data_IF_336728133972
#
_entry.id   IF_336728133972
#
_cell.length_a   1.000
_cell.length_b   1.000
_cell.length_c   1.000
_cell.angle_alpha   90.00
_cell.angle_beta   90.00
_cell.angle_gamma   90.00
#
_symmetry.space_group_name_H-M   'P 1'
#
loop_
_entity.id
_entity.type
_entity.pdbx_description
1 polymer ?
#
# COMPACT_ATOMS: atom_id res chain seq x y z
N UNK A 1 15.28 -26.73 21.74
CA UNK A 1 14.61 -25.83 21.64
C UNK A 1 14.43 -25.25 20.03
N UNK A 2 15.90 -24.73 20.12
CA UNK A 2 16.46 -23.92 18.90
C UNK A 2 16.37 -25.97 18.00
N UNK A 3 17.15 -26.45 18.36
CA UNK A 3 17.10 -27.69 17.25
C UNK A 3 15.57 -28.07 16.83
N UNK A 4 14.50 -27.46 17.34
CA UNK A 4 12.86 -28.02 17.34
C UNK A 4 13.11 -26.87 16.36
N UNK A 5 13.05 -25.40 15.99
CA UNK A 5 12.93 -24.89 14.97
C UNK A 5 13.53 -25.08 14.11
N UNK A 6 14.92 -25.46 14.20
CA UNK A 6 15.49 -26.03 12.64
C UNK A 6 15.02 -27.14 11.97
N UNK A 7 14.39 -28.00 12.56
CA UNK A 7 13.41 -28.93 12.31
C UNK A 7 11.95 -28.61 11.64
N UNK A 8 11.28 -27.38 11.95
CA UNK A 8 10.51 -27.05 11.19
C UNK A 8 10.40 -25.91 10.24
N UNK A 9 11.80 -25.52 10.15
CA UNK A 9 12.43 -24.91 9.29
C UNK A 9 11.62 -24.95 7.80
N UNK A 10 11.99 -26.66 7.15
CA UNK A 10 11.62 -26.91 5.99
C UNK A 10 10.11 -26.93 6.07
N UNK A 11 9.36 -27.23 7.00
CA UNK A 11 7.66 -27.13 7.12
C UNK A 11 7.25 -26.17 7.11
N UNK A 12 7.39 -24.43 7.19
CA UNK A 12 6.69 -23.26 7.30
C UNK A 12 7.78 -22.45 6.45
N UNK A 13 7.20 -22.02 5.64
CA UNK A 13 8.23 -20.59 4.95
C UNK A 13 8.36 -19.86 6.22
N UNK A 14 9.28 -18.96 5.60
CA UNK A 14 9.87 -17.91 6.55
C UNK A 14 9.18 -16.79 7.38
N UNK A 15 8.04 -16.16 5.59
CA UNK A 15 7.02 -15.67 6.30
C UNK A 15 5.87 -15.82 7.13
N UNK A 16 5.77 -17.43 7.42
CA UNK A 16 4.96 -17.68 8.28
C UNK A 16 5.23 -17.91 9.96
N UNK A 17 6.61 -18.27 10.01
CA UNK A 17 7.01 -18.11 11.59
C UNK A 17 6.81 -16.41 11.99
N UNK A 18 6.92 -15.55 11.42
CA UNK A 18 6.57 -14.67 11.81
C UNK A 18 4.90 -14.38 12.61
N UNK A 19 3.76 -14.87 11.95
CA UNK A 19 2.93 -15.36 12.55
C UNK A 19 2.92 -16.42 13.61
N UNK A 20 3.45 -17.29 13.65
CA UNK A 20 3.30 -18.50 14.60
C UNK A 20 4.20 -17.82 15.60
N UNK A 21 5.48 -17.11 15.67
CA UNK A 21 6.09 -17.14 16.79
C UNK A 21 7.11 -15.43 17.11
N UNK A 22 5.99 -14.54 17.00
CA UNK A 22 6.49 -13.18 17.02
C UNK A 22 7.39 -13.02 17.93
N UNK A 23 7.55 -13.40 19.70
CA UNK A 23 8.07 -13.24 20.54
C UNK A 23 9.53 -13.40 19.95
N UNK A 24 9.94 -14.82 19.54
CA UNK A 24 11.04 -15.52 19.19
C UNK A 24 11.52 -14.89 17.90
N UNK A 25 10.72 -14.30 17.31
CA UNK A 25 11.78 -13.74 16.07
C UNK A 25 11.82 -12.24 16.26
N UNK A 26 11.68 -11.18 17.39
CA UNK A 26 12.57 -10.17 17.76
C UNK A 26 13.98 -9.96 18.21
N UNK A 27 14.35 -11.73 18.68
CA UNK A 27 15.57 -12.33 19.39
C UNK A 27 16.30 -12.43 18.16
N UNK A 28 16.15 -12.44 16.85
CA UNK A 28 17.02 -13.14 15.65
C UNK A 28 16.97 -12.42 15.10
N UNK A 29 18.45 -12.57 14.35
CA UNK A 29 18.82 -11.61 13.39
C UNK A 29 18.09 -11.94 12.18
N UNK A 30 17.63 -11.22 11.38
CA UNK A 30 16.76 -11.70 9.69
C UNK A 30 15.92 -10.60 9.35
N UNK A 31 15.29 -10.60 8.10
CA UNK A 31 14.82 -9.68 7.20
C UNK A 31 13.82 -9.00 7.58
N UNK A 32 12.66 -9.73 8.36
CA UNK A 32 11.59 -8.98 9.40
C UNK A 32 12.50 -7.71 10.07
N UNK A 33 13.62 -7.49 10.35
CA UNK A 33 14.02 -6.10 11.04
C UNK A 33 14.40 -5.24 10.30
N UNK A 34 14.57 -5.24 8.71
CA UNK A 34 14.80 -4.81 7.64
C UNK A 34 13.09 -4.17 7.19
N UNK A 35 12.09 -5.06 7.31
CA UNK A 35 10.48 -4.82 7.15
C UNK A 35 10.23 -4.03 8.24
N UNK A 36 9.90 -4.22 8.93
CA UNK A 36 9.85 -3.19 10.60
C UNK A 36 10.98 -1.79 10.31
N UNK A 37 12.13 -1.90 9.66
CA UNK A 37 12.91 -0.21 9.93
C UNK A 37 12.02 -0.07 8.48
N UNK A 38 11.42 -0.47 7.16
CA UNK A 38 11.08 0.32 6.10
C UNK A 38 9.55 1.26 6.65
N UNK A 39 8.61 -0.12 7.62
CA UNK A 39 7.72 0.23 8.22
C UNK A 39 7.36 1.51 9.08
N UNK A 40 8.71 1.79 9.80
CA UNK A 40 9.14 2.95 10.63
C UNK A 40 9.06 4.50 9.95
N UNK A 41 9.91 3.89 8.64
CA UNK A 41 10.36 4.88 7.63
C UNK A 41 9.02 5.51 7.06
N UNK A 42 8.10 4.70 6.92
CA UNK A 42 6.95 5.01 5.89
C UNK A 42 5.85 5.75 7.02
N UNK A 43 5.82 4.90 8.41
CA UNK A 43 4.93 6.04 9.25
C UNK A 43 5.43 7.25 9.42
N UNK A 44 6.84 7.42 9.83
CA UNK A 44 7.35 9.04 9.82
C UNK A 44 7.16 10.06 8.89
N UNK A 45 7.39 9.10 7.15
CA UNK A 45 6.57 10.34 6.06
C UNK A 45 5.04 10.19 6.25
N UNK A 46 4.50 9.40 6.62
CA UNK A 46 2.90 9.79 7.14
C UNK A 46 2.82 10.42 7.79
N UNK A 47 3.53 10.77 9.03
CA UNK A 47 3.15 11.50 10.29
C UNK A 47 3.82 13.26 9.66
N UNK A 48 4.87 13.32 8.98
CA UNK A 48 5.03 14.24 8.65
C UNK A 48 3.88 14.98 7.44
N UNK A 49 3.38 13.79 6.36
CA UNK A 49 2.41 14.35 6.03
C UNK A 49 0.99 14.76 6.83
N UNK A 50 0.99 14.25 7.77
CA UNK A 50 -0.39 14.62 8.74
C UNK A 50 -0.43 16.22 9.15
N UNK A 51 1.23 15.96 9.47
CA UNK A 51 1.34 17.69 10.34
C UNK A 51 1.09 18.66 9.56
N UNK A 52 1.51 18.79 7.91
CA UNK A 52 1.25 19.63 6.64
C UNK A 52 -0.18 19.54 6.49
N UNK A 53 -0.77 18.57 6.59
CA UNK A 53 -2.41 18.46 6.09
C UNK A 53 -2.86 19.30 7.04
N UNK A 54 -2.83 19.18 8.56
CA UNK A 54 -3.11 19.87 9.54
C UNK A 54 -2.57 21.48 9.75
N UNK A 55 -1.70 21.76 8.73
CA UNK A 55 -1.55 23.33 8.89
C UNK A 55 -2.25 23.77 7.80
N UNK A 56 -2.41 23.20 7.13
CA UNK A 56 -3.41 23.88 5.46
C UNK A 56 -4.91 23.15 5.62
N UNK A 57 -5.44 22.43 7.10
CA UNK A 57 -6.53 22.03 6.62
C UNK A 57 -7.73 23.35 6.82
N UNK A 58 -8.65 22.69 5.61
CA UNK A 58 -9.62 23.36 4.96
C UNK A 58 -10.82 22.44 5.20
N UNK A 59 -11.58 23.14 6.44
CA UNK A 59 -13.18 22.04 6.86
C UNK A 59 -13.97 22.27 5.24
N UNK A 60 -14.23 23.01 4.42
CA UNK A 60 -15.23 23.28 3.64
C UNK A 60 -14.39 22.35 2.43
N UNK A 61 -13.39 22.02 1.89
CA UNK A 61 -12.55 21.51 1.00
C UNK A 61 -11.50 20.26 1.19
N UNK A 62 -11.70 19.46 1.42
CA UNK A 62 -10.74 18.33 2.20
C UNK A 62 -10.41 17.93 0.46
N UNK A 63 -8.97 17.84 0.54
CA UNK A 63 -7.96 17.82 -0.83
C UNK A 63 -8.27 16.13 -0.65
N UNK A 64 -8.17 15.28 0.37
CA UNK A 64 -7.62 13.17 0.26
C UNK A 64 -8.10 13.19 1.37
N UNK A 65 -8.03 11.83 1.48
CA UNK A 65 -8.21 10.98 2.50
C UNK A 65 -7.42 11.34 4.08
N UNK A 66 -6.22 12.07 3.78
CA UNK A 66 -6.06 12.79 4.92
C UNK A 66 -6.84 13.77 6.02
N UNK A 67 -6.75 14.99 4.94
CA UNK A 67 -8.15 15.77 5.55
C UNK A 67 -8.98 15.01 5.56
N UNK A 68 -10.07 14.14 4.73
CA UNK A 68 -11.54 13.73 5.19
C UNK A 68 -11.18 13.08 6.78
N UNK A 69 -10.16 11.89 6.97
CA UNK A 69 -9.84 11.40 8.25
C UNK A 69 -9.58 12.30 9.58
N UNK A 70 -8.90 13.40 9.16
CA UNK A 70 -8.81 14.12 10.08
C UNK A 70 -10.47 15.44 10.64
N UNK A 71 -10.40 15.52 9.62
CA UNK A 71 -12.38 16.32 10.41
C UNK A 71 -13.29 15.15 10.64
N UNK A 72 -13.29 14.01 10.13
CA UNK A 72 -13.76 12.97 10.83
C UNK A 72 -13.50 12.55 12.39
N UNK A 73 -11.94 12.73 12.52
CA UNK A 73 -11.53 12.58 13.86
C UNK A 73 -12.12 14.02 15.07
N UNK A 74 -11.90 14.92 14.22
CA UNK A 74 -12.60 16.64 14.92
C UNK A 74 -14.43 15.86 15.24
N UNK A 75 -14.82 15.74 14.60
CA UNK A 75 -16.45 15.25 14.83
C UNK A 75 -16.84 14.35 15.70
N UNK A 76 -15.74 13.00 15.79
CA UNK A 76 -15.66 12.29 16.81
C UNK A 76 -14.87 12.57 18.14
N UNK A 77 -14.71 13.84 18.30
CA UNK A 77 -13.70 13.98 19.53
C UNK A 77 -14.53 13.97 21.33
N UNK A 78 -15.57 13.75 20.91
CA UNK A 78 -16.32 13.93 21.76
C UNK A 78 -16.84 12.25 22.13
N UNK A 79 -16.84 10.98 21.65
CA UNK A 79 -16.88 9.83 21.66
C UNK A 79 -15.65 9.39 22.06
N UNK A 80 -15.62 8.43 23.62
CA UNK A 80 -14.49 8.02 23.96
C UNK A 80 -14.33 6.26 23.16
N UNK A 81 -14.92 6.02 22.46
CA UNK A 81 -15.17 4.56 22.11
C UNK A 81 -15.06 4.63 20.51
N UNK A 82 -14.22 5.95 20.37
CA UNK A 82 -13.61 6.33 18.80
C UNK A 82 -12.75 5.49 17.87
N UNK A 83 -12.73 4.88 17.31
CA UNK A 83 -11.76 4.00 16.39
C UNK A 83 -10.70 5.48 15.39
N UNK A 84 -11.31 6.18 15.31
CA UNK A 84 -10.64 7.71 14.63
C UNK A 84 -9.60 8.15 15.77
N UNK A 85 -8.32 7.52 15.88
CA UNK A 85 -7.08 7.75 16.31
C UNK A 85 -6.17 8.62 15.76
N UNK A 86 -4.99 9.54 15.50
CA UNK A 86 -3.87 9.48 14.66
C UNK A 86 -3.37 8.45 14.38
N UNK A 87 -2.73 7.39 15.74
CA UNK A 87 -2.65 6.02 15.59
C UNK A 87 -3.01 5.19 14.47
N UNK A 88 -4.81 5.07 13.84
CA UNK A 88 -5.35 4.36 13.11
C UNK A 88 -5.16 5.31 11.71
N UNK A 89 -5.48 6.99 11.99
CA UNK A 89 -4.87 7.09 10.29
C UNK A 89 -3.42 7.05 10.36
N UNK A 90 -2.19 6.68 10.77
CA UNK A 90 -1.45 6.66 10.24
C UNK A 90 -1.23 5.18 9.54
N UNK A 91 -1.45 4.19 10.68
CA UNK A 91 -1.65 2.49 10.11
C UNK A 91 -2.33 2.52 9.22
N UNK A 92 -4.11 3.08 8.93
CA UNK A 92 -4.32 2.81 7.46
C UNK A 92 -3.63 3.85 6.34
N UNK A 93 -2.88 4.56 6.12
CA UNK A 93 -2.53 5.64 5.50
C UNK A 93 -1.51 4.72 4.78
N UNK A 94 -0.60 4.25 6.10
CA UNK A 94 0.76 2.99 5.76
C UNK A 94 0.10 1.64 4.92
N UNK A 95 -0.81 1.62 5.00
CA UNK A 95 -1.71 0.39 4.50
C UNK A 95 -1.93 0.66 3.19
N UNK A 96 -2.87 1.54 2.82
CA UNK A 96 -3.06 2.27 1.45
C UNK A 96 -2.44 2.21 0.80
N UNK A 97 -1.42 2.56 1.02
CA UNK A 97 -0.26 3.29 0.24
C UNK A 97 0.38 1.82 0.01
N UNK A 98 1.20 0.78 0.73
CA UNK A 98 1.42 -0.51 0.50
C UNK A 98 0.75 -1.27 -0.23
N UNK A 99 -0.48 -1.43 0.52
CA UNK A 99 -1.82 -2.29 -0.99
C UNK A 99 -1.87 -1.19 -2.00
N UNK A 100 -1.70 -0.08 -2.24
CA UNK A 100 -1.38 0.15 -3.82
C UNK A 100 -0.61 -0.01 -4.55
N UNK A 101 0.82 -0.21 -3.98
CA UNK A 101 1.94 0.33 -4.49
C UNK A 101 2.58 -0.90 -5.12
N UNK A 102 2.77 -1.98 -4.36
CA UNK A 102 3.36 -2.88 -4.59
C UNK A 102 2.82 -3.60 -5.78
N UNK A 103 1.07 -4.16 -5.21
CA UNK A 103 0.37 -4.89 -6.06
C UNK A 103 -0.07 -4.09 -7.53
N UNK A 104 0.16 -2.97 -7.69
CA UNK A 104 0.15 -2.33 -8.96
C UNK A 104 1.38 -2.32 -9.96
N UNK A 105 2.88 -1.61 -9.51
CA UNK A 105 3.65 -2.16 -9.61
C UNK A 105 4.47 -3.00 -10.29
N UNK A 106 3.91 -4.34 -9.48
CA UNK A 106 4.10 -5.64 -9.97
C UNK A 106 2.93 -6.33 -11.25
N UNK A 107 1.94 -6.03 -11.23
CA UNK A 107 0.87 -5.80 -12.36
C UNK A 107 1.33 -5.56 -13.57
N UNK A 108 2.04 -4.21 -13.03
CA UNK A 108 2.21 -3.77 -14.48
C UNK A 108 3.77 -3.70 -15.02
N UNK A 109 4.79 -4.45 -14.21
CA UNK A 109 5.89 -4.95 -14.82
C UNK A 109 5.84 -6.44 -15.34
N UNK A 110 4.97 -7.21 -14.81
CA UNK A 110 3.95 -8.62 -15.31
C UNK A 110 3.73 -8.12 -16.68
N UNK A 111 2.34 -6.95 -16.25
CA UNK A 111 1.58 -6.99 -17.81
C UNK A 111 2.67 -6.35 -19.04
N UNK A 112 3.64 -5.64 -19.01
CA UNK A 112 5.07 -5.45 -19.35
C UNK A 112 5.65 -6.46 -20.06
N UNK A 113 6.37 -7.30 -19.25
CA UNK A 113 6.31 -8.92 -19.66
C UNK A 113 5.76 -9.45 -19.94
N UNK A 114 4.70 -9.60 -20.21
CA UNK A 114 3.42 -10.18 -21.26
C UNK A 114 3.84 -9.88 -22.46
N UNK A 115 3.29 -8.69 -22.58
CA UNK A 115 3.48 -7.88 -23.87
C UNK A 115 4.62 -8.01 -24.70
N UNK A 116 5.71 -7.85 -23.92
CA UNK A 116 6.92 -7.68 -24.91
C UNK A 116 7.59 -9.80 -25.22
N UNK A 117 7.00 -10.50 -24.39
CA UNK A 117 7.25 -11.87 -25.09
C UNK A 117 5.68 -12.30 -25.68
N UNK A 118 4.50 -11.43 -26.29
CA UNK A 118 3.60 -11.79 -26.93
C UNK A 118 3.01 -10.75 -27.88
N UNK A 119 4.46 -10.21 -29.16
CA UNK A 119 3.84 -8.88 -30.05
C UNK A 119 2.28 -8.90 -31.21
N UNK A 120 2.27 -10.08 -30.95
CA UNK A 120 1.00 -10.60 -31.73
C UNK A 120 0.00 -9.86 -31.04
N UNK A 121 -0.07 -9.86 -29.56
CA UNK A 121 -0.98 -9.14 -28.54
C UNK A 121 -0.96 -7.50 -28.56
N UNK A 122 0.22 -6.92 -28.94
CA UNK A 122 0.51 -5.78 -28.74
C UNK A 122 0.26 -4.90 -29.83
N UNK A 123 0.28 -5.87 -31.12
CA UNK A 123 -0.41 -5.63 -32.28
C UNK A 123 -1.49 -5.24 -32.46
N UNK A 124 -2.16 -6.06 -31.76
CA UNK A 124 -3.57 -6.37 -31.90
C UNK A 124 -4.34 -5.17 -30.96
N UNK A 125 -3.59 -5.14 -29.61
CA UNK A 125 -4.03 -4.14 -28.77
C UNK A 125 -3.39 -2.37 -29.61
N UNK A 126 -2.36 -2.09 -30.25
CA UNK A 126 -1.80 -1.00 -30.80
C UNK A 126 -2.95 -0.61 -31.96
N UNK A 127 -3.53 -1.80 -32.64
CA UNK A 127 -4.60 -1.90 -33.84
C UNK A 127 -5.51 -1.19 -33.08
N UNK A 128 -5.77 -2.34 -32.25
CA UNK A 128 -7.39 -1.51 -31.63
C UNK A 128 -7.03 0.05 -31.09
N UNK A 129 -6.48 0.51 -30.35
CA UNK A 129 -6.22 2.05 -30.33
C UNK A 129 -6.47 2.81 -31.04
N UNK A 130 -5.68 2.46 -32.40
CA UNK A 130 -5.79 3.65 -33.58
C UNK A 130 -7.22 3.29 -34.35
N UNK A 131 -8.36 2.31 -34.14
CA UNK A 131 -9.35 1.85 -34.87
C UNK A 131 -10.32 2.83 -33.55
N UNK A 132 -10.29 2.71 -32.40
CA UNK A 132 -10.99 3.59 -31.65
C UNK A 132 -11.03 5.29 -31.15
N UNK A 133 -9.05 5.34 -32.21
CA UNK A 133 -8.74 7.18 -32.19
C UNK A 133 -9.84 7.43 -33.27
N UNK A 134 -9.76 6.39 -34.58
CA UNK A 134 -10.52 7.06 -35.43
C UNK A 134 -12.48 7.27 -35.23
N UNK A 135 -12.41 6.41 -34.77
CA UNK A 135 -14.00 6.20 -34.65
C UNK A 135 -14.66 7.50 -33.03
N UNK A 136 -13.67 8.03 -32.37
CA UNK A 136 -13.90 8.94 -32.10
C UNK A 136 -13.88 10.09 -32.41
N UNK A 137 -12.48 10.66 -33.36
CA UNK A 137 -12.51 11.68 -34.15
C UNK A 137 -13.55 11.73 -35.49
N UNK A 138 -14.13 10.97 -35.89
CA UNK A 138 -15.56 10.85 -36.48
C UNK A 138 -16.36 11.90 -36.00
N UNK A 139 -16.73 11.30 -34.62
CA UNK A 139 -17.63 11.89 -34.03
C UNK A 139 -17.72 13.72 -33.63
N UNK A 140 -17.40 14.11 -33.85
CA UNK A 140 -16.98 16.20 -34.00
C UNK A 140 -17.05 16.77 -35.24
N UNK A 141 -17.42 16.23 -36.04
CA UNK A 141 -17.30 16.71 -36.60
C UNK A 141 -18.73 16.71 -37.65
#
# INVERSE_FOLDING_TARGET
FLSLLLILSPLFPPSQLLFIFPSLMRLLPGPHRRIHSNYLQLADFVAEQVRRHRDTLDPQNPRDFIDCFLLKMQQESGNPATHFTEETLSKTAVNLFFAGTETVSSSLKYGLRILLRHPEVEGACVGQRGWSRLQFGERES
#
